data_IF_991577957811
#
_entry.id   IF_991577957811
#
_cell.length_a   1.000
_cell.length_b   1.000
_cell.length_c   1.000
_cell.angle_alpha   90.00
_cell.angle_beta   90.00
_cell.angle_gamma   90.00
#
_symmetry.space_group_name_H-M   'P 1'
#
loop_
_entity.id
_entity.type
_entity.pdbx_description
1 polymer ?
#
# COMPACT_ATOMS: atom_id res chain seq x y z
N UNK A 1 3.05 -7.51 -16.55
CA UNK A 1 1.86 -7.63 -15.86
C UNK A 1 1.43 -6.08 -15.77
N UNK A 2 -0.04 -6.09 -15.38
CA UNK A 2 -0.74 -4.71 -15.81
C UNK A 2 -0.22 -3.95 -14.38
N UNK A 3 0.06 -2.30 -14.46
CA UNK A 3 0.78 -2.05 -13.32
C UNK A 3 -0.79 -1.31 -12.23
N UNK A 4 -1.44 -1.72 -12.72
CA UNK A 4 -3.16 -1.26 -11.93
C UNK A 4 -3.51 -2.87 -11.42
N UNK A 5 -3.04 -3.98 -12.06
CA UNK A 5 -3.42 -5.09 -11.03
C UNK A 5 -2.66 -5.65 -10.30
N UNK A 6 -1.13 -5.01 -10.67
CA UNK A 6 -0.40 -5.29 -9.27
C UNK A 6 -0.24 -4.35 -8.46
N UNK A 7 -0.71 -3.23 -8.76
CA UNK A 7 -0.93 -2.21 -7.15
C UNK A 7 -2.07 -3.14 -6.33
N UNK A 8 -3.28 -3.48 -7.34
CA UNK A 8 -4.57 -4.53 -6.60
C UNK A 8 -4.16 -5.51 -5.63
N UNK A 9 -2.91 -6.23 -6.19
CA UNK A 9 -1.84 -7.07 -5.57
C UNK A 9 -1.99 -6.90 -4.32
N UNK A 10 -0.59 -6.16 -4.77
CA UNK A 10 -0.45 -5.53 -3.46
C UNK A 10 -1.24 -5.15 -2.14
N UNK A 11 -1.82 -4.13 -3.10
CA UNK A 11 -3.44 -3.62 -1.60
C UNK A 11 -3.57 -4.96 -0.95
N UNK A 12 -4.22 -5.88 -1.56
CA UNK A 12 -5.13 -6.86 -1.00
C UNK A 12 -3.97 -7.90 -0.21
N UNK A 13 -2.64 -7.63 -0.65
CA UNK A 13 -1.87 -8.73 0.27
C UNK A 13 -1.56 -8.07 1.30
N UNK A 14 -1.62 -6.56 1.44
CA UNK A 14 -1.24 -5.60 2.87
C UNK A 14 -2.55 -5.67 3.29
N UNK A 15 -3.76 -5.55 3.04
CA UNK A 15 -5.33 -5.70 3.93
C UNK A 15 -5.43 -7.11 4.51
N UNK A 16 -4.99 -8.23 3.45
CA UNK A 16 -5.12 -10.07 4.42
C UNK A 16 -3.42 -9.57 5.18
N UNK A 17 -2.34 -9.05 5.77
CA UNK A 17 -1.39 -9.37 6.38
C UNK A 17 -2.26 -9.45 7.47
N UNK A 18 -1.35 -10.84 8.34
CA UNK A 18 -1.04 -11.35 9.38
C UNK A 18 -0.68 -10.62 10.44
N UNK A 19 0.70 -9.97 10.14
CA UNK A 19 1.52 -9.11 10.76
C UNK A 19 1.07 -8.66 11.81
N UNK A 20 1.60 -8.02 12.71
CA UNK A 20 1.61 -7.24 13.59
C UNK A 20 2.79 -6.37 14.21
N UNK A 21 2.48 -5.20 15.44
CA UNK A 21 3.40 -4.65 15.52
C UNK A 21 4.45 -3.72 14.40
N UNK A 22 5.80 -3.68 14.60
CA UNK A 22 6.64 -3.47 13.88
C UNK A 22 6.52 -4.20 12.44
N UNK A 23 6.08 -5.73 12.36
CA UNK A 23 6.77 -6.64 11.18
C UNK A 23 5.36 -5.83 10.93
N UNK A 24 4.31 -5.77 10.74
CA UNK A 24 2.79 -4.71 10.10
C UNK A 24 3.65 -3.49 9.56
N UNK A 25 3.87 -2.51 10.26
CA UNK A 25 4.52 -1.25 10.03
C UNK A 25 5.78 -1.40 8.65
N UNK A 26 6.56 -2.32 8.93
CA UNK A 26 7.45 -2.75 7.72
C UNK A 26 7.32 -3.02 6.81
N UNK A 27 6.22 -4.20 6.76
CA UNK A 27 5.00 -4.08 5.34
C UNK A 27 4.09 -3.30 4.77
N UNK A 28 3.62 -2.60 5.30
CA UNK A 28 2.94 -1.54 4.80
C UNK A 28 3.57 -0.33 4.33
N UNK A 29 4.89 -0.04 4.93
CA UNK A 29 6.14 1.13 4.55
C UNK A 29 6.22 0.64 3.47
N UNK A 30 7.09 -1.05 3.13
CA UNK A 30 7.51 -1.11 1.79
C UNK A 30 6.32 -1.66 0.58
N UNK A 31 5.02 -1.46 1.22
CA UNK A 31 3.89 -1.76 0.31
C UNK A 31 3.61 -0.12 -0.19
N UNK A 32 3.57 0.83 0.37
CA UNK A 32 3.32 2.09 -0.04
C UNK A 32 4.17 2.76 -1.01
N UNK A 33 5.54 2.55 -0.63
CA UNK A 33 6.41 2.75 -1.76
C UNK A 33 6.33 2.07 -2.85
N UNK A 34 6.20 0.79 -3.21
CA UNK A 34 6.45 -0.30 -4.15
C UNK A 34 4.99 0.43 -5.14
N UNK A 35 4.10 0.60 -4.12
CA UNK A 35 2.75 1.55 -5.21
C UNK A 35 2.81 2.74 -5.85
N UNK A 36 3.36 3.54 -4.75
CA UNK A 36 4.36 4.87 -5.04
C UNK A 36 4.68 4.97 -6.36
N UNK A 37 6.17 3.60 -6.74
CA UNK A 37 6.68 3.52 -7.84
C UNK A 37 5.99 3.15 -8.80
N UNK A 38 4.85 2.45 -8.89
CA UNK A 38 4.06 2.39 -9.90
C UNK A 38 3.01 3.48 -10.33
N UNK A 39 2.83 4.29 -9.79
CA UNK A 39 1.90 5.26 -10.00
C UNK A 39 1.92 6.11 -11.20
N UNK A 40 3.63 6.36 -11.67
CA UNK A 40 4.00 6.88 -13.17
C UNK A 40 3.10 5.70 -14.06
N UNK A 41 3.41 4.81 -14.01
CA UNK A 41 2.82 3.30 -14.91
C UNK A 41 1.86 2.95 -14.82
N UNK A 42 0.48 3.64 -14.25
CA UNK A 42 -0.79 3.23 -14.37
C UNK A 42 -1.00 4.19 -15.87
N UNK A 43 -2.41 3.46 -16.06
CA UNK A 43 -3.12 4.25 -16.79
C UNK A 43 -3.60 5.77 -16.09
N UNK A 44 -3.85 6.55 -17.15
CA UNK A 44 -4.42 7.77 -16.56
C UNK A 44 -5.88 7.85 -15.65
N UNK A 45 -6.61 7.27 -15.77
CA UNK A 45 -8.31 6.78 -15.52
C UNK A 45 -7.59 5.73 -14.35
N UNK A 46 -7.06 5.42 -14.37
CA UNK A 46 -6.76 4.62 -12.89
C UNK A 46 -5.86 5.08 -11.79
N UNK A 47 -4.82 5.92 -12.60
CA UNK A 47 -4.18 6.63 -11.20
C UNK A 47 -5.09 7.19 -9.87
N UNK A 48 -6.11 7.46 -9.84
CA UNK A 48 -7.12 7.93 -8.86
C UNK A 48 -7.51 7.04 -8.00
N UNK A 49 -7.79 5.97 -8.40
CA UNK A 49 -7.78 4.28 -7.56
C UNK A 49 -5.90 4.46 -7.00
N UNK A 50 -5.40 3.93 -7.78
CA UNK A 50 -4.02 3.72 -7.19
C UNK A 50 -3.77 4.65 -6.42
N UNK A 51 -3.81 5.95 -5.95
CA UNK A 51 -3.83 6.78 -5.30
C UNK A 51 -4.44 6.72 -4.33
N UNK A 52 -5.84 6.12 -4.08
CA UNK A 52 -6.72 6.11 -2.86
C UNK A 52 -6.05 4.92 -2.08
N UNK A 53 -5.63 3.68 -2.82
CA UNK A 53 -5.29 2.67 -2.21
C UNK A 53 -4.13 2.41 -1.52
N UNK A 54 -3.19 3.72 -2.01
CA UNK A 54 -1.94 3.84 -1.30
C UNK A 54 -1.73 4.68 -0.15
N UNK A 55 -3.03 5.79 0.10
CA UNK A 55 -3.50 6.95 0.63
C UNK A 55 -4.20 5.88 1.91
N UNK A 56 -4.71 4.81 1.65
CA UNK A 56 -5.48 4.19 2.40
C UNK A 56 -4.43 3.43 3.51
N UNK A 57 -3.48 2.58 2.84
CA UNK A 57 -2.39 1.82 3.07
C UNK A 57 -1.58 3.13 4.24
N UNK A 58 -1.31 4.47 4.15
CA UNK A 58 -0.66 5.62 4.63
C UNK A 58 -1.32 5.72 5.49
N UNK A 59 -2.68 5.83 5.71
CA UNK A 59 -3.52 5.67 6.96
C UNK A 59 -3.84 4.82 8.03
N UNK A 60 -3.58 3.86 7.50
CA UNK A 60 -3.59 2.46 8.68
C UNK A 60 -2.02 2.55 8.72
N UNK A 61 -1.35 2.33 8.45
CA UNK A 61 0.45 2.47 8.94
C UNK A 61 0.71 3.66 9.95
N UNK A 62 -0.15 5.13 9.94
CA UNK A 62 -0.43 6.52 10.34
C UNK A 62 -1.53 6.12 11.49
N UNK A 63 -2.27 5.29 11.45
CA UNK A 63 -2.99 4.66 12.86
C UNK A 63 -1.98 3.66 13.62
N UNK A 64 -0.86 3.07 13.37
CA UNK A 64 -0.44 2.12 14.64
C UNK A 64 0.07 2.57 15.73
N UNK A 65 -0.20 1.71 16.46
CA UNK A 65 0.54 2.35 18.15
C UNK A 65 1.78 2.98 18.26
N UNK A 66 2.23 4.00 18.35
CA UNK A 66 3.71 4.30 18.57
C UNK A 66 4.85 3.64 18.94
N UNK A 67 4.64 2.42 19.72
CA UNK A 67 5.29 1.25 19.98
C UNK A 67 5.71 0.27 18.78
N UNK A 68 4.70 0.20 17.92
CA UNK A 68 4.70 -0.52 16.42
C UNK A 68 5.59 -0.09 15.49
N UNK A 69 5.93 1.43 15.46
CA UNK A 69 6.56 2.54 14.86
C UNK A 69 8.16 2.80 14.88
#
# INVERSE_FOLDING_TARGET
>A
MDAYREVQRLYAEAMMSTASGQELAAELGQTIERIGDLLPQAAPDERSSVLLMNSSLAERLAALPKESR
#
